data_IF_806985112413
#
_entry.id   IF_806985112413
#
_cell.length_a   1.000
_cell.length_b   1.000
_cell.length_c   1.000
_cell.angle_alpha   90.00
_cell.angle_beta   90.00
_cell.angle_gamma   90.00
#
_symmetry.space_group_name_H-M   'P 1'
#
loop_
_entity.id
_entity.type
_entity.pdbx_description
1 polymer ?
#
# COMPACT_ATOMS: atom_id res chain seq x y z
N UNK A 1 -17.27 -1.24 -13.24
CA UNK A 1 -15.69 -1.26 -14.38
C UNK A 1 -14.97 -1.20 -13.04
N UNK A 2 -13.56 -2.48 -13.61
CA UNK A 2 -12.55 -2.32 -12.90
C UNK A 2 -11.03 -1.45 -12.68
N UNK A 3 -10.99 -0.50 -11.51
CA UNK A 3 -9.84 0.17 -11.58
C UNK A 3 -9.15 -0.39 -12.94
N UNK A 4 -8.36 0.81 -13.95
CA UNK A 4 -7.38 0.13 -15.36
C UNK A 4 -6.12 0.12 -14.46
N UNK A 5 -4.88 -0.20 -15.02
CA UNK A 5 -3.49 0.17 -14.13
C UNK A 5 -3.08 1.17 -13.96
N UNK A 6 -3.73 2.30 -14.97
CA UNK A 6 -3.51 3.75 -14.66
C UNK A 6 -3.85 4.28 -13.44
N UNK A 7 -4.97 3.70 -13.01
CA UNK A 7 -5.37 4.38 -11.70
C UNK A 7 -5.25 3.70 -10.24
N UNK A 8 -4.36 2.72 -11.10
CA UNK A 8 -3.54 1.83 -9.74
C UNK A 8 -2.61 2.72 -9.37
N UNK A 9 -1.64 3.26 -10.24
CA UNK A 9 -0.64 4.25 -10.13
C UNK A 9 -0.95 5.36 -9.66
N UNK A 10 -2.09 6.13 -9.70
CA UNK A 10 -2.54 6.90 -9.05
C UNK A 10 -3.02 6.52 -7.37
N UNK A 11 -3.73 5.41 -7.23
CA UNK A 11 -4.01 5.54 -5.61
C UNK A 11 -2.93 5.32 -5.19
N UNK A 12 -1.31 4.85 -5.68
CA UNK A 12 -0.16 4.71 -5.25
C UNK A 12 0.58 6.50 -5.36
N UNK A 13 -0.16 7.03 -5.80
CA UNK A 13 0.24 8.35 -5.99
C UNK A 13 1.21 8.37 -7.15
N UNK A 14 1.83 7.87 -7.89
CA UNK A 14 2.63 7.70 -8.74
C UNK A 14 2.10 8.66 -10.03
N UNK A 15 2.85 8.45 -11.11
CA UNK A 15 2.80 8.54 -12.66
C UNK A 15 2.59 7.20 -13.42
N UNK A 16 2.02 6.93 -14.46
CA UNK A 16 1.66 5.60 -15.24
C UNK A 16 2.86 5.76 -16.00
N UNK A 17 3.64 4.60 -15.60
CA UNK A 17 4.39 4.16 -16.37
C UNK A 17 6.33 4.43 -15.05
N UNK A 18 5.76 4.43 -14.03
CA UNK A 18 6.53 4.26 -13.03
C UNK A 18 7.61 2.79 -12.17
N UNK A 19 7.91 3.12 -12.16
CA UNK A 19 9.17 1.52 -11.96
C UNK A 19 8.47 0.98 -10.36
N UNK A 20 9.02 -0.53 -10.21
CA UNK A 20 8.44 -1.35 -9.47
C UNK A 20 9.01 -1.01 -8.47
N UNK A 21 10.21 -0.19 -8.23
CA UNK A 21 11.04 0.17 -7.06
C UNK A 21 10.14 1.18 -6.71
N UNK A 22 9.87 2.07 -8.08
CA UNK A 22 8.86 4.00 -7.14
C UNK A 22 7.39 2.76 -6.57
N UNK A 23 6.66 1.96 -7.16
CA UNK A 23 5.37 1.37 -6.97
C UNK A 23 5.77 0.91 -5.29
N UNK A 24 6.88 0.14 -4.78
CA UNK A 24 7.53 -0.62 -3.71
C UNK A 24 7.26 0.75 -2.95
N UNK A 25 8.56 1.84 -3.10
CA UNK A 25 8.61 2.89 -2.03
C UNK A 25 7.26 3.98 -2.01
N UNK A 26 6.15 3.95 -2.68
CA UNK A 26 5.07 4.53 -2.21
C UNK A 26 4.09 3.89 -1.92
N UNK A 27 4.02 2.40 -2.38
CA UNK A 27 2.94 1.54 -1.15
C UNK A 27 3.57 2.12 0.18
N UNK A 28 4.91 1.61 0.69
CA UNK A 28 5.14 1.73 1.86
C UNK A 28 4.80 3.02 2.72
N UNK A 29 5.26 3.69 2.22
CA UNK A 29 5.08 5.36 2.58
C UNK A 29 3.59 5.54 2.87
N UNK A 30 2.89 4.89 1.99
CA UNK A 30 1.64 5.31 2.02
C UNK A 30 0.71 4.22 3.19
N UNK A 31 0.85 3.11 3.09
CA UNK A 31 0.73 2.13 4.30
C UNK A 31 1.51 2.49 5.26
N UNK A 32 2.34 2.95 5.71
CA UNK A 32 2.51 3.60 7.02
C UNK A 32 1.86 4.94 7.27
N UNK A 33 1.32 5.51 6.60
CA UNK A 33 -0.09 6.80 6.78
C UNK A 33 -0.81 5.93 6.98
N UNK A 34 -1.60 5.07 6.40
CA UNK A 34 -2.92 4.27 6.82
C UNK A 34 -3.15 2.91 7.56
N UNK A 35 -1.99 2.96 8.49
CA UNK A 35 -1.53 1.99 9.13
C UNK A 35 -2.59 2.06 10.23
N UNK A 36 -3.59 0.44 10.89
CA UNK A 36 -4.30 0.70 11.62
C UNK A 36 -4.18 1.39 12.85
N UNK A 37 -2.51 0.80 12.95
CA UNK A 37 -2.11 1.22 14.47
C UNK A 37 -2.36 2.86 14.69
N UNK A 38 -2.13 3.51 13.93
CA UNK A 38 -1.73 4.93 13.89
C UNK A 38 -3.34 5.26 13.45
N UNK A 39 -3.69 4.89 13.24
CA UNK A 39 -5.24 5.09 13.10
C UNK A 39 -6.23 3.99 13.37
N UNK A 40 -6.48 3.89 14.62
CA UNK A 40 -7.39 2.88 15.20
C UNK A 40 -8.87 3.25 14.72
N UNK A 41 -9.37 4.06 14.64
CA UNK A 41 -10.63 4.82 14.93
C UNK A 41 -11.34 5.28 13.67
N UNK A 42 -10.10 5.04 12.43
CA UNK A 42 -10.80 5.29 11.10
C UNK A 42 -10.63 4.18 10.05
N UNK A 43 -12.06 3.95 9.54
CA UNK A 43 -12.06 3.01 9.00
C UNK A 43 -11.33 3.17 7.00
N UNK A 44 -11.51 4.26 7.15
CA UNK A 44 -11.23 4.72 6.08
C UNK A 44 -9.95 4.63 5.83
N UNK A 45 -9.07 3.96 6.83
CA UNK A 45 -7.66 3.94 5.94
C UNK A 45 -7.39 2.37 6.00
N UNK A 46 -8.43 1.73 6.52
CA UNK A 46 -8.50 0.37 6.35
C UNK A 46 -8.54 0.05 5.06
N UNK A 47 -9.65 0.67 4.41
CA UNK A 47 -10.20 0.42 3.06
C UNK A 47 -8.77 1.23 1.84
N UNK A 48 -8.59 2.13 2.52
CA UNK A 48 -7.54 2.72 1.50
C UNK A 48 -6.07 1.75 1.34
N UNK A 49 -5.56 1.72 3.17
CA UNK A 49 -4.83 0.27 3.00
C UNK A 49 -5.03 -0.62 2.06
N UNK A 50 -6.49 -1.40 2.32
CA UNK A 50 -6.82 -2.72 0.82
C UNK A 50 -6.72 -1.90 -0.62
N UNK A 51 -6.79 -1.33 -0.69
CA UNK A 51 -6.98 -0.45 -2.09
C UNK A 51 -5.87 -0.34 -2.62
N UNK A 52 -4.76 0.24 -1.60
CA UNK A 52 -3.59 -0.07 -1.86
C UNK A 52 -2.35 -1.19 -2.10
N UNK A 53 -2.86 -2.02 -1.48
CA UNK A 53 -2.52 -3.70 -1.96
C UNK A 53 -3.44 -4.17 -2.74
N UNK A 54 -3.98 -4.09 -3.40
CA UNK A 54 -4.94 -4.08 -4.92
C UNK A 54 -3.81 -3.68 -5.87
N UNK A 55 -3.98 -2.48 -6.04
CA UNK A 55 -3.18 -1.90 -6.69
C UNK A 55 -1.75 -2.59 -7.08
N UNK A 56 -1.06 -2.07 -5.99
CA UNK A 56 -0.03 -2.68 -6.21
C UNK A 56 0.34 -4.06 -6.83
N UNK A 57 -0.41 -5.25 -5.94
CA UNK A 57 -0.23 -6.69 -6.78
C UNK A 57 -0.96 -6.44 -8.15
N UNK A 58 -1.79 -5.14 -8.97
CA UNK A 58 -2.21 -5.27 -10.04
C UNK A 58 -1.07 -4.98 -10.62
N UNK A 59 -0.24 -3.93 -10.13
CA UNK A 59 0.90 -3.06 -11.55
C UNK A 59 2.09 -4.10 -11.01
N UNK A 60 2.63 -4.72 -9.97
CA UNK A 60 4.08 -5.56 -9.62
C UNK A 60 4.03 -7.24 -9.96
N UNK A 61 2.36 -7.37 -9.80
CA UNK A 61 1.93 -9.28 -10.07
C UNK A 61 2.94 -9.54 -8.66
N UNK A 62 3.41 -9.71 -7.80
CA UNK A 62 4.18 -10.37 -6.49
C UNK A 62 3.04 -10.27 -5.77
N UNK A 63 2.17 -11.27 -5.00
CA UNK A 63 1.30 -11.82 -4.24
C UNK A 63 1.94 -11.40 -2.51
N UNK A 64 1.38 -11.06 -2.18
CA UNK A 64 1.36 -11.46 -0.90
C UNK A 64 2.88 -11.32 0.23
N UNK A 65 3.34 -10.38 0.49
CA UNK A 65 4.27 -10.25 1.05
C UNK A 65 4.77 -8.79 1.50
N UNK A 66 3.68 -8.12 1.07
CA UNK A 66 3.71 -6.35 1.86
C UNK A 66 3.00 -6.16 2.57
N UNK A 67 2.28 -6.86 3.58
CA UNK A 67 2.22 -6.67 5.23
C UNK A 67 3.10 -7.04 5.83
N UNK A 68 4.49 -7.85 5.52
CA UNK A 68 5.45 -8.05 6.36
C UNK A 68 6.23 -6.52 6.26
N UNK A 69 6.39 -5.63 5.00
CA UNK A 69 6.74 -4.45 4.58
C UNK A 69 6.92 -3.43 5.85
N UNK A 70 5.75 -3.39 5.82
CA UNK A 70 4.88 -2.21 6.87
C UNK A 70 5.02 -2.62 8.19
N UNK A 71 5.57 -4.25 8.84
CA UNK A 71 5.82 -4.43 9.72
C UNK A 71 6.83 -4.24 9.86
N UNK A 72 7.75 -3.19 9.74
CA UNK A 72 8.94 -3.00 10.28
C UNK A 72 8.84 -2.98 12.32
N UNK A 73 9.17 -3.59 12.73
CA UNK A 73 9.43 -3.56 14.70
C UNK A 73 8.64 -3.03 15.12
N UNK A 74 7.51 -3.52 15.63
CA UNK A 74 7.17 -3.58 17.28
C UNK A 74 7.70 -4.48 17.75
N UNK A 75 8.82 -4.37 18.26
CA UNK A 75 9.79 -5.21 19.35
C UNK A 75 8.26 -5.16 20.43
N UNK A 76 7.58 -6.66 20.92
CA UNK A 76 7.33 -6.15 22.26
C UNK A 76 7.89 -5.75 23.33
N UNK A 77 7.50 -4.80 23.72
CA UNK A 77 8.15 -3.89 24.90
C UNK A 77 7.83 -4.51 25.84
N UNK A 78 8.66 -5.13 26.88
CA UNK A 78 8.65 -6.18 27.44
C UNK A 78 8.15 -5.49 28.78
#
# INVERSE_FOLDING_TARGET
MGKTVEECYEVLGLKYGATEDEIRSAYRKNALKCHPDKNPDDPLSTQKFQELGHAYRRLTGKGQFLSKLVRGEQEPDS
#
